data_IF_716538981316
#
_entry.id   IF_716538981316
#
_cell.length_a   1.000
_cell.length_b   1.000
_cell.length_c   1.000
_cell.angle_alpha   90.00
_cell.angle_beta   90.00
_cell.angle_gamma   90.00
#
_symmetry.space_group_name_H-M   'P 1'
#
loop_
_entity.id
_entity.type
_entity.pdbx_description
1 polymer ?
#
# COMPACT_ATOMS: atom_id res chain seq x y z
N UNK A 1 -8.67 26.36 0.62
CA UNK A 1 -8.70 24.90 0.77
C UNK A 1 -7.20 24.25 0.51
N UNK A 2 -6.88 23.88 1.40
CA UNK A 2 -5.12 23.86 2.19
C UNK A 2 -5.21 22.51 1.18
N UNK A 3 -4.57 22.64 0.03
CA UNK A 3 -4.11 21.27 -0.53
C UNK A 3 -2.90 20.24 0.53
N UNK A 4 -3.06 20.01 1.26
CA UNK A 4 -2.02 18.93 2.51
C UNK A 4 -1.16 18.30 1.59
N UNK A 5 0.06 18.83 1.67
CA UNK A 5 1.09 17.95 0.85
C UNK A 5 0.86 16.45 1.13
N UNK A 6 0.32 15.90 -0.29
CA UNK A 6 0.59 14.22 -0.45
C UNK A 6 1.54 13.57 -0.06
N UNK A 7 1.80 13.00 1.00
CA UNK A 7 3.07 12.82 1.41
C UNK A 7 3.19 10.93 -0.09
N UNK A 8 3.89 11.24 -0.98
CA UNK A 8 3.89 10.26 -1.46
C UNK A 8 4.53 9.10 -1.16
N UNK A 9 4.74 7.83 -1.37
CA UNK A 9 4.81 6.80 -1.05
C UNK A 9 6.79 6.60 -1.76
N UNK A 10 7.69 6.80 -1.44
CA UNK A 10 8.95 6.54 -2.02
C UNK A 10 9.42 5.27 -2.58
N UNK A 11 9.38 4.34 -4.00
CA UNK A 11 9.67 3.05 -4.38
C UNK A 11 11.02 2.58 -3.32
N UNK A 12 10.95 1.25 -3.00
CA UNK A 12 11.99 0.67 -2.17
C UNK A 12 11.94 -1.01 -2.83
N UNK A 13 11.51 -0.74 -3.74
CA UNK A 13 11.65 -2.39 -4.31
C UNK A 13 11.25 -2.65 -5.63
N UNK A 14 10.56 -3.61 -5.81
CA UNK A 14 9.38 -4.19 -7.17
C UNK A 14 8.95 -5.63 -6.23
N UNK A 15 8.11 -6.03 -6.87
CA UNK A 15 7.35 -7.23 -6.68
C UNK A 15 6.39 -7.53 -7.95
N UNK A 16 5.97 -8.94 -7.67
CA UNK A 16 5.03 -9.42 -8.83
C UNK A 16 3.62 -9.01 -8.34
N UNK A 17 3.04 -8.38 -9.36
CA UNK A 17 1.24 -8.38 -9.17
C UNK A 17 0.95 -9.31 -10.70
N UNK A 18 0.03 -10.24 -10.64
CA UNK A 18 -0.27 -11.46 -11.29
C UNK A 18 1.00 -11.07 -12.89
N UNK A 19 1.93 -11.74 -12.36
CA UNK A 19 3.12 -11.34 -13.27
C UNK A 19 3.77 -10.71 -13.48
N UNK A 20 3.43 -9.17 -13.55
CA UNK A 20 4.09 -8.06 -13.81
C UNK A 20 4.68 -7.97 -12.75
N UNK A 21 6.24 -7.02 -12.97
CA UNK A 21 7.13 -6.36 -11.92
C UNK A 21 6.90 -5.37 -12.11
N UNK A 22 6.35 -5.07 -10.66
CA UNK A 22 5.47 -3.71 -10.28
C UNK A 22 6.86 -3.07 -9.03
N UNK A 23 6.62 -1.46 -9.07
CA UNK A 23 7.12 -0.47 -8.32
C UNK A 23 6.84 -0.84 -6.66
N UNK A 24 7.39 -1.26 -5.43
CA UNK A 24 6.68 -0.98 -4.38
C UNK A 24 7.38 0.15 -3.49
N UNK A 25 6.38 0.29 -2.66
CA UNK A 25 7.29 0.97 -1.52
C UNK A 25 6.99 0.08 -0.34
N UNK A 26 7.44 0.56 1.06
CA UNK A 26 7.78 -0.44 2.68
C UNK A 26 6.18 0.49 3.26
N UNK A 27 5.58 0.31 3.42
CA UNK A 27 4.79 1.19 4.63
C UNK A 27 4.91 0.34 6.08
N UNK A 28 5.06 0.77 7.30
CA UNK A 28 5.07 -0.06 8.49
C UNK A 28 4.30 0.63 8.93
N UNK A 29 2.62 -0.79 9.28
CA UNK A 29 1.64 -0.85 9.65
C UNK A 29 1.53 0.07 11.42
N UNK A 30 0.99 0.81 10.93
CA UNK A 30 0.54 1.59 12.30
C UNK A 30 -0.56 0.87 13.48
N UNK A 31 -0.71 1.09 14.79
CA UNK A 31 -1.70 0.96 15.80
C UNK A 31 -3.58 1.33 14.96
N UNK A 32 -3.89 0.77 14.76
CA UNK A 32 -5.33 1.24 13.94
C UNK A 32 -5.51 1.49 12.54
N UNK A 33 -4.57 1.39 12.10
CA UNK A 33 -4.43 0.94 10.50
C UNK A 33 -5.45 -0.35 10.15
N UNK A 34 -6.28 -0.11 8.83
CA UNK A 34 -6.75 -0.70 8.29
C UNK A 34 -6.66 -0.87 6.10
N UNK A 35 -6.59 -1.66 6.09
CA UNK A 35 -6.30 -1.63 4.70
C UNK A 35 -7.11 -0.86 3.45
N UNK A 36 -8.27 -0.52 3.81
CA UNK A 36 -8.89 0.81 3.63
C UNK A 36 -8.55 2.25 4.09
N UNK A 37 -8.32 2.27 4.92
CA UNK A 37 -7.75 3.92 5.28
C UNK A 37 -6.24 3.97 5.12
N UNK A 38 -5.71 2.53 5.04
CA UNK A 38 -4.42 3.04 4.21
C UNK A 38 -4.51 3.17 2.25
N UNK A 39 -5.22 2.40 1.73
CA UNK A 39 -5.68 2.94 0.26
C UNK A 39 -5.98 4.32 0.42
N UNK A 40 -7.15 4.42 1.12
CA UNK A 40 -7.55 6.15 1.08
C UNK A 40 -6.61 7.53 1.63
N UNK A 41 -5.63 6.60 2.04
CA UNK A 41 -4.35 7.60 2.75
C UNK A 41 -3.44 7.76 0.77
N UNK A 42 -3.34 6.47 0.29
CA UNK A 42 -2.67 6.03 -1.09
C UNK A 42 -3.39 6.00 -2.23
N UNK A 43 -4.52 6.26 -2.42
CA UNK A 43 -5.42 5.97 -3.40
C UNK A 43 -5.19 6.65 -4.94
N UNK A 44 -3.83 7.75 -5.17
CA UNK A 44 -3.45 8.01 -5.93
C UNK A 44 -2.25 7.78 -6.71
N UNK A 45 -2.45 6.52 -6.07
CA UNK A 45 -0.81 5.28 -6.00
C UNK A 45 -1.17 3.71 -5.97
N UNK A 46 -2.34 3.95 -5.53
CA UNK A 46 -2.68 2.03 -5.78
C UNK A 46 -3.61 1.96 -5.00
N UNK A 47 -4.32 0.58 -5.30
CA UNK A 47 -5.76 0.01 -5.35
C UNK A 47 -5.77 -0.64 -3.90
N UNK A 48 -6.78 -1.11 -3.34
CA UNK A 48 -6.86 -2.43 -2.42
C UNK A 48 -6.70 -3.75 -3.06
N UNK A 49 -6.53 -4.04 -4.40
CA UNK A 49 -6.87 -5.63 -4.98
C UNK A 49 -5.03 -5.46 -5.05
N UNK A 50 -4.39 -4.76 -5.51
CA UNK A 50 -3.21 -4.54 -5.66
C UNK A 50 -2.44 -4.94 -4.14
N UNK A 51 -2.65 -4.24 -3.26
CA UNK A 51 -2.02 -3.98 -1.70
C UNK A 51 -2.59 -5.37 -1.85
N UNK A 52 -3.55 -6.17 -1.75
CA UNK A 52 -3.79 -7.63 -0.88
C UNK A 52 -2.90 -8.81 -1.82
N UNK A 53 -3.07 -8.63 -3.13
CA UNK A 53 -2.15 -9.67 -4.28
C UNK A 53 -0.73 -9.71 -3.73
N UNK A 54 -0.23 -8.70 -3.91
CA UNK A 54 1.36 -8.68 -3.54
C UNK A 54 1.17 -8.80 -2.21
N UNK A 55 0.72 -8.63 -1.17
CA UNK A 55 1.07 -9.19 0.41
C UNK A 55 0.08 -10.41 0.41
N UNK A 56 -0.47 -11.35 0.05
CA UNK A 56 -1.31 -12.11 0.16
C UNK A 56 -2.20 -12.25 0.92
N UNK A 57 -2.90 -11.34 1.21
CA UNK A 57 -3.96 -10.91 1.69
C UNK A 57 -5.43 -11.67 1.65
N UNK A 58 -6.38 -12.47 2.54
CA UNK A 58 -7.31 -12.77 2.28
C UNK A 58 -8.01 -12.05 3.16
N UNK A 59 -7.66 -11.24 3.90
CA UNK A 59 -8.50 -10.51 4.78
C UNK A 59 -8.08 -9.29 4.87
N UNK A 60 -8.77 -7.81 5.29
CA UNK A 60 -8.52 -6.46 5.22
C UNK A 60 -7.52 -6.46 6.90
N UNK A 61 -7.64 -7.57 7.74
CA UNK A 61 -6.82 -7.11 8.76
C UNK A 61 -5.63 -7.28 8.72
N UNK A 62 -5.17 -6.02 9.06
CA UNK A 62 -3.46 -5.64 9.40
C UNK A 62 -2.84 -5.82 10.79
N UNK A 63 -1.88 -6.55 10.81
CA UNK A 63 -0.80 -6.53 11.86
C UNK A 63 -0.52 -5.55 12.03
N UNK A 64 -0.31 -4.33 13.42
CA UNK A 64 0.54 -3.81 13.84
C UNK A 64 1.48 -3.70 13.84
N UNK A 65 2.67 -3.17 13.29
CA UNK A 65 4.38 -3.25 12.87
C UNK A 65 5.25 -4.26 11.95
N UNK A 66 4.11 -4.99 11.27
CA UNK A 66 4.54 -5.45 10.55
C UNK A 66 4.84 -4.63 8.80
N UNK A 67 5.62 -4.82 7.91
CA UNK A 67 5.92 -3.97 6.53
C UNK A 67 4.72 -4.89 5.72
N UNK A 68 4.17 -3.97 5.21
CA UNK A 68 3.00 -3.74 4.14
C UNK A 68 4.03 -3.38 2.73
N UNK A 69 3.99 -4.22 1.75
CA UNK A 69 3.98 -3.66 0.68
C UNK A 69 3.04 -2.77 -0.36
N UNK A 70 3.33 -1.82 -0.41
CA UNK A 70 2.15 -0.54 -1.39
C UNK A 70 2.61 -0.76 -2.52
N UNK A 71 2.12 -1.29 -3.99
CA UNK A 71 2.56 -1.20 -5.15
C UNK A 71 1.68 -0.39 -5.84
N UNK A 72 2.83 0.57 -6.66
CA UNK A 72 2.91 2.11 -7.46
C UNK A 72 2.42 1.67 -8.58
N UNK A 73 1.07 1.30 -8.81
CA UNK A 73 0.35 1.21 -10.02
C UNK A 73 -0.65 2.17 -10.88
N UNK A 74 -0.55 3.32 -9.98
CA UNK A 74 -1.09 4.18 -10.52
C UNK A 74 -0.91 5.53 -10.83
#
# INVERSE_FOLDING_TARGET
>A
MKMSKQTLLKQTGTAFLNEVEVPVAAYKVADGDSLYGLWIKFRSQTTVGAIMTVNKLTTSELQPGKSLKIPLVL
#
